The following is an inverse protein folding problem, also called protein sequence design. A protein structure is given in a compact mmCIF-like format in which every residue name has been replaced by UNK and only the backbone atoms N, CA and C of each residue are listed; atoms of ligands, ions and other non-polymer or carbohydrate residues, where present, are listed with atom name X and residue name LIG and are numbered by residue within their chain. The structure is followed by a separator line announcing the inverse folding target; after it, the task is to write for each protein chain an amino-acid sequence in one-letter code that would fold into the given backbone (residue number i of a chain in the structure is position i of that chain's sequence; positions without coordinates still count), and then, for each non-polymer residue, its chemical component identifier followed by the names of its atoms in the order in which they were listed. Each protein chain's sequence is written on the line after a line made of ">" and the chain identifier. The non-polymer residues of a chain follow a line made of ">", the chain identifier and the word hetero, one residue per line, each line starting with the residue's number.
data_IF_635878790931
#
_entry.id   IF_635878790931
#
_cell.length_a   1.000
_cell.length_b   1.000
_cell.length_c   1.000
_cell.angle_alpha   90.00
_cell.angle_beta   90.00
_cell.angle_gamma   90.00
#
_symmetry.space_group_name_H-M   'P 1'
#
loop_
_entity.id
_entity.type
_entity.pdbx_description
1 polymer ?
#
# COMPACT_ATOMS: atom_id res chain seq x y z
N UNK A 1 -16.93 -8.13 52.60
CA UNK A 1 -17.82 -7.49 52.21
C UNK A 1 -17.00 -6.51 51.42
N UNK A 2 -15.55 -6.14 51.58
CA UNK A 2 -14.62 -5.62 51.08
C UNK A 2 -14.51 -6.43 49.34
N UNK A 3 -14.20 -7.38 49.59
CA UNK A 3 -14.02 -8.68 48.53
C UNK A 3 -14.98 -8.93 47.59
N UNK A 4 -16.20 -8.36 47.81
CA UNK A 4 -17.84 -8.78 47.19
C UNK A 4 -17.70 -7.27 46.31
N UNK A 5 -17.09 -6.28 47.17
CA UNK A 5 -17.42 -5.22 46.48
C UNK A 5 -15.94 -5.23 45.52
N UNK A 6 -15.41 -5.20 45.99
CA UNK A 6 -13.95 -5.25 44.42
C UNK A 6 -14.21 -6.23 43.63
N UNK A 7 -14.69 -7.70 43.75
CA UNK A 7 -15.23 -8.42 42.52
C UNK A 7 -16.61 -7.67 41.77
N UNK A 8 -17.36 -7.72 42.16
CA UNK A 8 -18.60 -6.29 41.72
C UNK A 8 -18.38 -5.42 40.97
N UNK A 9 -17.00 -4.58 41.30
CA UNK A 9 -16.38 -3.40 40.50
C UNK A 9 -15.79 -4.16 39.43
N UNK A 10 -14.47 -5.28 39.68
CA UNK A 10 -14.11 -5.63 38.72
C UNK A 10 -15.09 -6.12 37.23
N UNK A 11 -16.20 -6.80 37.84
CA UNK A 11 -16.99 -7.41 36.44
C UNK A 11 -17.78 -6.59 36.15
N UNK A 12 -17.96 -4.95 36.36
CA UNK A 12 -18.42 -4.24 35.89
C UNK A 12 -17.54 -3.93 34.88
N UNK A 13 -16.43 -3.55 35.24
CA UNK A 13 -15.53 -2.66 34.03
C UNK A 13 -15.41 -3.43 33.42
N UNK A 14 -15.23 -5.00 33.59
CA UNK A 14 -15.05 -5.76 32.57
C UNK A 14 -16.56 -5.67 31.34
N UNK A 15 -17.48 -6.05 31.48
CA UNK A 15 -18.18 -5.65 31.30
C UNK A 15 -18.61 -4.06 30.04
N UNK A 16 -18.55 -3.38 30.54
CA UNK A 16 -17.83 -1.90 29.81
C UNK A 16 -17.39 -1.70 28.86
N UNK A 17 -16.05 -2.57 29.01
CA UNK A 17 -14.81 -2.62 28.13
C UNK A 17 -15.13 -3.82 26.81
N UNK A 18 -15.52 -5.11 27.38
CA UNK A 18 -16.47 -5.70 26.08
C UNK A 18 -17.67 -4.78 25.31
N UNK A 19 -18.37 -4.29 25.95
CA UNK A 19 -19.76 -2.99 25.03
C UNK A 19 -19.14 -2.12 24.22
N UNK A 20 -17.89 -1.93 25.11
CA UNK A 20 -17.11 -0.56 23.79
C UNK A 20 -16.00 -1.41 22.81
N UNK A 21 -15.90 -2.62 22.89
CA UNK A 21 -15.04 -3.02 22.04
C UNK A 21 -15.77 -3.41 20.76
N UNK A 22 -15.32 -2.43 19.93
CA UNK A 22 -15.67 -3.23 18.60
C UNK A 22 -15.13 -3.97 17.69
N UNK A 23 -15.24 -5.04 16.79
CA UNK A 23 -14.63 -5.46 16.25
C UNK A 23 -14.07 -4.74 15.11
N UNK A 24 -12.68 -4.51 14.87
CA UNK A 24 -11.65 -3.98 13.75
C UNK A 24 -11.53 -5.25 12.99
N UNK A 25 -12.38 -4.58 11.91
CA UNK A 25 -12.44 -5.85 10.84
C UNK A 25 -11.07 -5.11 10.08
N UNK A 26 -9.95 -5.72 10.22
CA UNK A 26 -8.37 -5.49 9.38
C UNK A 26 -8.99 -5.86 7.89
N UNK A 27 -9.90 -4.79 7.00
CA UNK A 27 -10.51 -5.03 5.87
C UNK A 27 -9.47 -5.51 4.78
N UNK A 28 -8.47 -6.54 4.96
CA UNK A 28 -7.74 -7.05 3.70
C UNK A 28 -8.14 -7.70 2.37
N UNK A 29 -9.69 -6.99 2.24
CA UNK A 29 -10.64 -7.05 1.01
C UNK A 29 -9.11 -6.25 0.57
N UNK A 30 -8.75 -6.79 -0.56
CA UNK A 30 -7.62 -6.40 -1.80
C UNK A 30 -9.52 -5.26 -2.25
N UNK A 31 -9.72 -3.82 -2.46
CA UNK A 31 -10.65 -2.99 -3.00
C UNK A 31 -10.71 -3.97 -4.09
N UNK A 32 -11.85 -4.20 -4.95
CA UNK A 32 -11.95 -5.25 -5.93
C UNK A 32 -11.58 -3.62 -7.06
N UNK A 33 -10.28 -4.18 -7.76
CA UNK A 33 -9.60 -3.57 -8.59
C UNK A 33 -10.61 -3.73 -10.01
N UNK A 34 -11.49 -3.73 -9.96
CA UNK A 34 -12.49 -3.80 -10.70
C UNK A 34 -11.90 -2.92 -11.75
N UNK A 35 -10.96 -2.56 -12.23
CA UNK A 35 -10.91 -1.48 -13.37
C UNK A 35 -10.83 -0.11 -13.24
N UNK A 36 -11.61 0.19 -12.38
CA UNK A 36 -12.16 1.56 -12.07
C UNK A 36 -10.91 2.10 -11.29
N UNK A 37 -9.78 2.24 -10.68
CA UNK A 37 -8.75 3.06 -10.24
C UNK A 37 -7.97 2.85 -11.59
N UNK A 38 -7.74 1.92 -12.35
CA UNK A 38 -6.88 2.37 -13.80
C UNK A 38 -7.32 3.16 -15.14
N UNK A 39 -8.67 3.39 -14.73
CA UNK A 39 -9.60 3.76 -15.58
C UNK A 39 -9.70 2.77 -16.66
N UNK A 40 -10.98 2.54 -17.59
CA UNK A 40 -10.90 1.96 -18.44
C UNK A 40 -9.89 2.62 -19.69
N UNK A 41 -8.93 1.41 -19.78
CA UNK A 41 -7.91 1.62 -21.10
C UNK A 41 -8.72 1.34 -22.37
N UNK A 42 -9.32 2.45 -22.88
CA UNK A 42 -9.81 2.54 -24.14
C UNK A 42 -8.52 2.30 -24.89
N UNK A 43 -8.27 1.18 -25.55
CA UNK A 43 -7.27 1.30 -26.49
C UNK A 43 -7.02 2.30 -27.11
N UNK A 44 -6.44 3.66 -26.80
CA UNK A 44 -5.48 4.46 -27.64
C UNK A 44 -4.23 3.73 -27.80
N UNK A 45 -3.74 2.93 -28.28
CA UNK A 45 -2.49 2.36 -28.96
C UNK A 45 -0.86 3.76 -28.83
N UNK A 46 -1.74 4.89 -28.84
CA UNK A 46 -0.89 5.92 -29.14
C UNK A 46 -0.08 6.58 -28.12
N UNK A 47 -0.98 6.01 -26.33
CA UNK A 47 0.09 6.72 -25.57
C UNK A 47 0.73 5.40 -25.19
N UNK A 48 0.44 4.34 -25.67
CA UNK A 48 1.27 3.31 -25.30
C UNK A 48 2.59 3.45 -26.17
N UNK A 49 2.53 4.02 -27.35
CA UNK A 49 3.64 4.07 -28.15
C UNK A 49 4.65 5.55 -27.79
N UNK A 50 3.50 6.43 -26.97
CA UNK A 50 4.46 7.59 -26.48
C UNK A 50 5.73 7.24 -25.41
N UNK A 51 4.46 6.69 -24.66
CA UNK A 51 4.94 5.67 -23.29
C UNK A 51 6.23 4.94 -22.91
N UNK A 52 6.18 3.85 -24.57
CA UNK A 52 7.51 3.20 -24.85
C UNK A 52 9.11 3.89 -25.25
N UNK A 53 8.46 5.09 -26.33
CA UNK A 53 9.17 6.00 -27.06
C UNK A 53 10.00 6.64 -25.59
N UNK A 54 9.12 7.29 -24.32
CA UNK A 54 9.91 8.08 -23.21
C UNK A 54 10.36 7.08 -22.32
N UNK A 55 10.16 5.67 -22.39
CA UNK A 55 10.65 4.75 -21.70
C UNK A 55 12.10 4.11 -22.27
N UNK A 56 12.37 4.10 -23.73
CA UNK A 56 13.20 3.79 -24.04
C UNK A 56 14.40 4.97 -24.01
N UNK A 57 14.12 6.06 -24.44
CA UNK A 57 15.01 7.72 -24.06
C UNK A 57 15.49 7.19 -21.99
N UNK A 58 14.77 7.26 -21.60
CA UNK A 58 15.68 7.05 -20.15
C UNK A 58 16.06 5.60 -19.92
N UNK A 59 15.85 4.72 -20.32
CA UNK A 59 17.15 3.38 -20.68
C UNK A 59 18.09 3.72 -21.22
N UNK A 60 18.22 4.97 -22.38
CA UNK A 60 19.24 5.24 -22.88
C UNK A 60 20.06 6.35 -21.78
N UNK A 61 19.46 7.05 -21.39
CA UNK A 61 20.03 7.99 -20.67
C UNK A 61 20.92 7.34 -18.58
N UNK A 62 19.75 6.16 -18.89
CA UNK A 62 20.21 5.29 -17.69
C UNK A 62 21.48 4.53 -17.96
N UNK A 63 21.81 4.06 -19.22
CA UNK A 63 22.86 3.39 -19.73
C UNK A 63 23.93 4.03 -20.34
N UNK A 64 24.21 5.10 -20.10
CA UNK A 64 25.17 6.16 -20.68
C UNK A 64 25.44 6.83 -19.22
N UNK A 65 24.82 7.43 -18.33
CA UNK A 65 25.11 7.46 -16.89
C UNK A 65 26.08 6.55 -16.13
N UNK A 66 25.77 5.13 -16.45
CA UNK A 66 26.21 3.96 -15.95
C UNK A 66 27.44 3.86 -16.92
N UNK A 67 27.22 3.70 -17.73
CA UNK A 67 28.33 3.42 -18.87
C UNK A 67 29.39 4.38 -18.14
N UNK A 68 29.45 5.93 -17.70
CA UNK A 68 30.29 6.91 -17.25
C UNK A 68 31.25 6.36 -15.86
N UNK A 69 29.90 6.51 -14.79
CA UNK A 69 30.32 5.51 -13.74
C UNK A 69 31.47 4.48 -13.81
N UNK A 70 31.06 3.47 -14.80
CA UNK A 70 32.18 2.06 -14.47
C UNK A 70 33.33 2.48 -15.61
N UNK A 71 33.17 3.09 -16.63
CA UNK A 71 34.70 3.42 -16.85
C UNK A 71 35.65 4.17 -16.28
N UNK A 72 35.03 4.67 -15.15
CA UNK A 72 35.73 5.40 -13.94
C UNK A 72 36.88 4.36 -13.36
N UNK A 73 36.51 3.21 -12.77
CA UNK A 73 37.17 1.88 -12.08
C UNK A 73 37.68 0.99 -13.21
N UNK A 74 38.36 1.69 -14.49
CA UNK A 74 39.25 0.64 -15.13
C UNK A 74 40.08 1.28 -15.17
N UNK A 75 41.07 2.42 -15.29
CA UNK A 75 42.25 2.96 -15.19
C UNK A 75 43.11 2.31 -13.98
#
# INVERSE_FOLDING_TARGET
>A
MACIKLIGSFVLVLLIVLAISTTTEAGYRKPPFNGSIFGKRNGNSIEYEGNAKVLSAMCEIAAKACQSWFAQEQK
#
